data_IF_682794935076
#
_entry.id   IF_682794935076
#
_cell.length_a   1.000
_cell.length_b   1.000
_cell.length_c   1.000
_cell.angle_alpha   90.00
_cell.angle_beta   90.00
_cell.angle_gamma   90.00
#
_symmetry.space_group_name_H-M   'P 1'
#
loop_
_entity.id
_entity.type
_entity.pdbx_description
1 polymer ?
#
# COMPACT_ATOMS: atom_id res chain seq x y z
N UNK A 1 -20.00 -9.38 -0.06
CA UNK A 1 -19.84 -8.16 0.06
C UNK A 1 -18.02 -7.92 0.21
N UNK A 2 -17.99 -6.41 -0.61
CA UNK A 2 -16.46 -6.04 -0.90
C UNK A 2 -16.23 -5.90 0.41
N UNK A 3 -15.00 -6.30 1.06
CA UNK A 3 -14.75 -5.09 2.28
C UNK A 3 -14.18 -3.48 1.68
N UNK A 4 -15.07 -2.76 2.43
CA UNK A 4 -14.88 -1.04 1.78
C UNK A 4 -13.25 -0.78 2.23
N UNK A 5 -12.82 -0.29 1.31
CA UNK A 5 -11.67 0.48 1.49
C UNK A 5 -11.51 1.39 2.59
N UNK A 6 -10.29 1.55 3.31
CA UNK A 6 -10.12 2.56 4.47
C UNK A 6 -8.92 3.19 3.66
N UNK A 7 -9.57 4.69 4.07
CA UNK A 7 -8.87 6.00 3.20
C UNK A 7 -8.89 7.15 4.68
N UNK A 8 -7.73 7.33 4.99
CA UNK A 8 -7.31 8.35 5.65
C UNK A 8 -7.98 9.79 5.43
N UNK A 9 -8.18 10.48 5.83
CA UNK A 9 -8.98 11.48 6.14
C UNK A 9 -7.88 13.09 5.27
N UNK A 10 -6.76 12.61 5.85
CA UNK A 10 -6.03 14.02 5.37
C UNK A 10 -5.47 13.47 4.16
N UNK A 11 -5.83 12.01 3.47
CA UNK A 11 -5.12 11.95 1.78
C UNK A 11 -5.79 13.20 0.39
N UNK A 12 -5.01 13.58 0.43
CA UNK A 12 -5.86 14.68 -0.87
C UNK A 12 -6.35 14.32 -1.87
N UNK A 13 -7.44 13.52 -2.14
CA UNK A 13 -7.85 12.83 -3.24
C UNK A 13 -8.38 14.28 -4.69
N UNK A 14 -8.03 15.43 -4.55
CA UNK A 14 -8.77 16.76 -5.39
C UNK A 14 -7.82 17.38 -5.75
N UNK A 15 -6.83 17.82 -5.56
CA UNK A 15 -5.75 18.30 -5.94
C UNK A 15 -5.07 18.00 -7.29
N UNK A 16 -4.70 18.65 -8.13
CA UNK A 16 -3.77 18.31 -9.52
C UNK A 16 -2.47 17.98 -9.06
N UNK A 17 -2.17 18.37 -7.97
CA UNK A 17 -0.25 18.58 -7.36
C UNK A 17 0.08 17.05 -7.23
N UNK A 18 0.92 16.56 -7.32
CA UNK A 18 1.52 15.40 -7.11
C UNK A 18 1.60 15.36 -5.38
N UNK A 19 1.14 14.08 -5.23
CA UNK A 19 1.18 13.73 -3.37
C UNK A 19 1.59 12.62 -3.92
N UNK A 20 2.07 12.02 -2.70
CA UNK A 20 2.63 10.50 -2.08
C UNK A 20 1.83 10.11 -0.67
N UNK A 21 1.53 8.81 -1.08
CA UNK A 21 0.43 8.00 -0.76
C UNK A 21 0.93 6.79 -0.09
N UNK A 22 0.64 6.15 0.57
CA UNK A 22 0.97 4.85 1.32
C UNK A 22 -0.21 4.04 1.32
N UNK A 23 -0.16 3.11 0.58
CA UNK A 23 -1.37 1.78 0.13
C UNK A 23 -1.02 0.62 0.72
N UNK A 24 -1.84 0.19 1.71
CA UNK A 24 -1.72 -0.99 2.22
C UNK A 24 -2.46 -2.26 1.46
N UNK A 25 -2.16 -3.60 0.97
CA UNK A 25 -2.45 -4.35 0.60
C UNK A 25 -3.38 -5.23 1.60
N UNK A 26 -4.53 -5.85 0.85
CA UNK A 26 -4.80 -6.98 1.56
C UNK A 26 -4.25 -8.41 2.12
N UNK A 27 -3.31 -8.90 1.02
CA UNK A 27 -2.70 -9.81 1.61
C UNK A 27 -1.02 -9.01 3.11
N UNK A 28 -1.27 -10.02 3.81
CA UNK A 28 -0.67 -10.37 4.79
C UNK A 28 0.46 -10.33 4.69
N UNK A 29 1.39 -9.65 5.57
CA UNK A 29 3.13 -9.66 5.32
C UNK A 29 3.56 -11.47 6.10
N UNK A 30 4.05 -12.30 5.27
CA UNK A 30 4.03 -13.23 5.11
C UNK A 30 4.25 -14.20 6.90
N UNK A 31 5.07 -13.91 7.87
CA UNK A 31 5.27 -14.57 8.80
C UNK A 31 3.54 -14.30 9.48
N UNK A 32 3.08 -13.48 9.84
CA UNK A 32 2.05 -13.09 10.21
C UNK A 32 0.57 -13.64 9.58
N UNK A 33 0.75 -13.72 8.22
CA UNK A 33 -0.45 -15.16 7.75
C UNK A 33 0.24 -16.48 8.22
N UNK A 34 1.22 -17.01 7.98
CA UNK A 34 1.30 -18.31 9.07
C UNK A 34 0.76 -17.93 10.44
N UNK A 35 1.13 -17.26 10.94
CA UNK A 35 0.77 -17.35 12.40
C UNK A 35 -0.97 -16.83 12.81
N UNK A 36 -1.86 -16.11 11.89
CA UNK A 36 -2.74 -16.20 11.91
C UNK A 36 -3.74 -17.81 11.29
N UNK A 37 -3.03 -18.48 10.54
CA UNK A 37 -3.71 -19.75 9.80
C UNK A 37 -2.98 -20.74 10.81
N UNK A 38 -2.06 -20.83 11.37
CA UNK A 38 -1.34 -21.64 12.62
C UNK A 38 -2.95 -21.33 13.86
N UNK A 39 -3.20 -20.34 14.10
CA UNK A 39 -3.89 -20.21 15.18
C UNK A 39 -5.63 -20.91 15.02
N UNK A 40 -5.92 -20.46 13.55
CA UNK A 40 -7.00 -20.89 12.88
C UNK A 40 -6.91 -22.22 12.60
N UNK A 41 -5.47 -23.25 12.50
CA UNK A 41 -5.90 -24.89 12.16
C UNK A 41 -5.87 -24.77 10.74
N UNK A 42 -5.67 -23.62 10.03
CA UNK A 42 -5.26 -24.00 8.67
C UNK A 42 -3.89 -23.98 8.19
N UNK A 43 -3.40 -25.07 7.57
CA UNK A 43 -1.88 -25.26 7.06
C UNK A 43 -1.49 -24.28 5.96
N UNK A 44 -0.30 -23.85 6.05
CA UNK A 44 -0.06 -22.32 5.27
C UNK A 44 1.82 -22.49 5.66
N UNK A 45 2.55 -22.73 4.66
CA UNK A 45 3.80 -22.55 4.95
C UNK A 45 4.53 -21.00 4.26
N UNK A 46 5.37 -20.73 5.06
CA UNK A 46 6.27 -19.63 4.93
C UNK A 46 6.44 -19.53 3.46
N UNK A 47 7.19 -20.19 2.56
CA UNK A 47 7.92 -20.13 1.65
C UNK A 47 5.96 -19.79 0.46
N UNK A 48 4.78 -20.29 0.48
CA UNK A 48 3.34 -20.14 0.45
C UNK A 48 2.79 -18.63 0.78
N UNK A 49 3.30 -18.46 1.78
CA UNK A 49 2.72 -16.97 2.13
C UNK A 49 3.83 -15.67 1.82
N UNK A 50 4.84 -15.84 1.60
CA UNK A 50 6.11 -15.29 0.80
C UNK A 50 5.65 -15.31 -0.38
N UNK A 51 5.52 -16.23 -1.30
CA UNK A 51 4.90 -16.28 -2.73
C UNK A 51 3.14 -15.13 -3.11
N UNK A 52 2.57 -15.44 -2.24
CA UNK A 52 1.53 -14.76 -1.77
C UNK A 52 1.41 -13.13 -1.64
N UNK A 53 2.44 -12.99 -1.43
CA UNK A 53 2.88 -11.67 -1.28
C UNK A 53 3.69 -10.88 -2.36
N UNK A 54 4.78 -11.60 -3.06
CA UNK A 54 5.25 -11.37 -4.19
C UNK A 54 4.00 -11.45 -5.26
N UNK A 55 3.12 -12.41 -5.12
CA UNK A 55 1.97 -12.08 -6.17
C UNK A 55 1.13 -10.83 -5.81
N UNK A 56 0.58 -10.42 -4.82
CA UNK A 56 0.03 -9.74 -4.24
C UNK A 56 0.29 -8.14 -4.99
N UNK A 57 2.02 -7.94 -4.85
CA UNK A 57 2.91 -6.78 -5.67
C UNK A 57 2.60 -7.27 -6.78
N UNK A 58 2.55 -8.24 -7.86
CA UNK A 58 2.45 -8.34 -9.16
C UNK A 58 1.38 -7.94 -9.25
N UNK A 59 -0.13 -8.59 -8.78
CA UNK A 59 -1.55 -8.03 -9.20
C UNK A 59 -1.53 -6.47 -9.08
N UNK A 60 -1.31 -5.97 -7.98
CA UNK A 60 -1.00 -4.30 -7.76
C UNK A 60 -0.53 -4.19 -8.91
N UNK A 61 0.82 -4.20 -9.53
CA UNK A 61 1.04 -3.57 -10.28
C UNK A 61 0.47 -3.75 -11.56
N UNK A 62 -0.12 -4.33 -11.75
CA UNK A 62 -1.10 -4.62 -13.33
C UNK A 62 -2.18 -3.62 -13.42
N UNK A 63 -2.34 -3.76 -11.85
CA UNK A 63 -3.84 -2.86 -11.57
C UNK A 63 -3.25 -1.48 -11.81
N UNK A 64 -2.57 -1.04 -11.58
CA UNK A 64 -1.20 0.36 -11.27
C UNK A 64 -1.05 0.97 -13.17
N UNK A 65 -0.63 -0.27 -13.63
CA UNK A 65 -0.56 0.06 -15.29
C UNK A 65 -1.99 0.06 -15.96
N UNK A 66 -2.69 -0.72 -15.74
CA UNK A 66 -4.40 -0.62 -16.27
C UNK A 66 -4.58 0.47 -15.82
N UNK A 67 -4.83 1.27 -14.83
CA UNK A 67 -5.63 2.20 -14.23
C UNK A 67 -5.40 3.59 -14.23
N UNK A 68 -3.74 3.29 -14.43
CA UNK A 68 -3.11 4.69 -14.21
C UNK A 68 -2.01 4.75 -16.10
N UNK A 69 -1.07 3.36 -16.10
CA UNK A 69 -0.14 3.44 -17.20
C UNK A 69 -1.03 3.66 -19.02
N UNK A 70 -2.25 3.02 -18.72
CA UNK A 70 -2.75 3.08 -19.93
C UNK A 70 -3.37 4.89 -19.81
N UNK A 71 -4.15 4.73 -19.20
CA UNK A 71 -4.05 6.37 -19.07
C UNK A 71 -3.00 7.65 -19.14
N UNK A 72 -2.00 7.38 -19.23
CA UNK A 72 -0.91 7.96 -19.80
C UNK A 72 -0.97 8.91 -17.72
N UNK A 73 -1.17 8.98 -17.09
CA UNK A 73 -1.31 9.05 -15.77
C UNK A 73 0.31 9.23 -15.36
N UNK A 74 1.25 10.51 -14.96
CA UNK A 74 2.09 10.05 -14.12
C UNK A 74 2.04 9.74 -13.22
N UNK A 75 3.03 8.55 -12.49
CA UNK A 75 3.01 7.85 -11.75
C UNK A 75 4.35 7.89 -11.05
N UNK A 76 5.03 7.18 -9.65
CA UNK A 76 5.86 6.64 -9.49
C UNK A 76 5.85 6.05 -7.93
N UNK A 77 5.83 4.79 -8.00
CA UNK A 77 6.34 3.81 -6.84
C UNK A 77 7.79 4.13 -6.32
N UNK A 78 7.40 4.45 -5.02
CA UNK A 78 8.44 5.43 -3.91
C UNK A 78 9.64 4.47 -3.52
N UNK A 79 8.61 3.42 -2.61
CA UNK A 79 8.95 2.30 -2.08
C UNK A 79 8.13 1.13 -1.99
N UNK A 80 8.54 0.05 -1.76
CA UNK A 80 7.86 -1.49 -2.08
C UNK A 80 8.66 -2.09 -0.77
N UNK A 81 7.04 -2.20 0.02
CA UNK A 81 7.00 -2.72 2.05
C UNK A 81 6.89 -4.10 1.20
N UNK A 82 7.29 -5.16 1.94
CA UNK A 82 7.27 -6.71 1.83
C UNK A 82 6.93 -7.86 3.33
N UNK A 83 7.48 -6.88 4.47
CA UNK A 83 7.88 -7.31 5.73
C UNK A 83 6.98 -7.46 6.94
N UNK A 84 7.00 -5.92 7.88
CA UNK A 84 6.48 -5.66 8.50
C UNK A 84 5.08 -5.22 7.82
N UNK A 85 5.43 -4.75 6.90
CA UNK A 85 3.53 -4.26 6.01
C UNK A 85 4.11 -4.79 4.55
N UNK A 86 2.37 -4.74 4.01
CA UNK A 86 2.78 -5.48 2.93
C UNK A 86 1.62 -4.47 2.17
N UNK A 87 2.61 -3.81 1.04
CA UNK A 87 2.25 -2.25 0.56
C UNK A 87 3.27 -1.60 -0.15
N UNK A 88 2.92 -0.17 -0.88
CA UNK A 88 3.64 0.30 -1.29
C UNK A 88 3.71 2.06 -1.18
N UNK A 89 4.42 2.68 -1.08
CA UNK A 89 4.41 4.07 -1.27
C UNK A 89 4.14 4.32 -3.23
N UNK A 90 3.65 5.48 -3.21
CA UNK A 90 3.33 5.95 -4.54
C UNK A 90 2.74 7.33 -4.81
N UNK A 91 3.62 8.22 -5.81
CA UNK A 91 3.38 9.85 -5.68
C UNK A 91 2.51 9.63 -7.47
N UNK A 92 1.92 9.86 -7.29
CA UNK A 92 0.90 10.57 -8.27
C UNK A 92 -0.36 12.04 -8.35
N UNK A 93 -0.73 12.62 -9.02
CA UNK A 93 -1.43 13.39 -8.66
C UNK A 93 -2.92 13.11 -7.68
N UNK A 94 -3.18 13.92 -6.53
CA UNK A 94 -4.13 13.54 -5.38
C UNK A 94 -5.10 12.86 -6.48
N UNK A 95 -6.03 13.77 -7.73
CA UNK A 95 -7.35 13.77 -8.16
C UNK A 95 -7.26 12.09 -8.68
N UNK A 96 -6.18 11.15 -9.09
CA UNK A 96 -5.95 10.28 -9.62
C UNK A 96 -6.24 9.32 -9.02
N UNK A 97 -6.10 9.72 -7.57
CA UNK A 97 -6.08 8.38 -6.12
C UNK A 97 -7.14 7.34 -6.44
N UNK A 98 -8.48 7.99 -7.03
CA UNK A 98 -10.08 7.83 -7.05
C UNK A 98 -9.56 6.35 -8.34
N UNK A 99 -8.92 6.20 -9.26
CA UNK A 99 -8.48 5.50 -10.10
C UNK A 99 -8.18 3.96 -9.69
N UNK A 100 -7.34 3.94 -8.67
CA UNK A 100 -6.64 2.91 -7.86
C UNK A 100 -8.03 1.97 -6.75
N UNK A 101 -9.02 2.76 -6.29
CA UNK A 101 -10.07 2.40 -5.44
C UNK A 101 -10.31 1.57 -6.66
N UNK A 102 -10.42 0.82 -7.41
CA UNK A 102 -11.04 0.19 -8.49
C UNK A 102 -10.09 -1.29 -8.27
N UNK A 103 -8.89 -1.57 -7.10
CA UNK A 103 -8.04 -2.50 -7.07
C UNK A 103 -8.48 -3.59 -6.31
N UNK A 104 -8.39 -4.85 -6.53
CA UNK A 104 -9.03 -5.54 -5.37
C UNK A 104 -7.94 -5.68 -4.49
N UNK A 105 -6.55 -5.34 -4.19
CA UNK A 105 -5.20 -5.82 -3.63
C UNK A 105 -5.35 -4.56 -2.57
N UNK A 106 -6.11 -3.87 -2.79
CA UNK A 106 -5.89 -2.53 -1.83
C UNK A 106 -6.92 -2.77 -0.34
N UNK A 107 -6.43 -2.70 0.48
CA UNK A 107 -7.02 -2.62 2.18
C UNK A 107 -7.42 -1.34 2.77
N UNK A 108 -6.54 -0.15 2.70
CA UNK A 108 -6.19 0.81 2.59
C UNK A 108 -5.54 2.23 2.21
N UNK A 109 -5.59 3.42 2.15
CA UNK A 109 -4.77 4.30 1.48
C UNK A 109 -4.56 5.12 2.63
N UNK A 110 -3.55 5.70 3.24
CA UNK A 110 -2.78 6.66 4.36
C UNK A 110 -2.31 7.75 3.40
N UNK A 111 -2.33 9.12 4.02
CA UNK A 111 -1.39 10.08 3.87
C UNK A 111 0.38 9.77 4.01
N UNK A 112 1.17 9.95 3.10
CA UNK A 112 2.81 10.13 3.18
C UNK A 112 2.79 11.51 4.36
N UNK A 113 3.23 10.62 5.08
CA UNK A 113 3.72 11.86 6.59
C UNK A 113 4.86 12.52 6.65
N UNK A 114 5.10 13.71 6.48
CA UNK A 114 6.87 13.74 6.76
C UNK A 114 7.05 14.25 8.69
N UNK A 115 7.46 13.65 9.44
CA UNK A 115 7.48 14.09 10.91
C UNK A 115 9.00 14.85 11.34
N UNK A 116 8.99 15.60 11.46
CA UNK A 116 10.11 16.37 12.22
C UNK A 116 10.41 16.19 13.69
N UNK A 117 11.22 15.72 14.18
CA UNK A 117 11.61 15.16 15.21
C UNK A 117 12.09 16.82 15.57
N UNK A 118 12.04 17.19 16.84
CA UNK A 118 12.89 18.37 18.04
C UNK A 118 14.27 17.79 18.36
N UNK A 119 15.54 17.92 17.75
CA UNK A 119 16.58 18.20 17.96
C UNK A 119 16.88 17.69 19.10
N UNK A 120 17.67 17.15 20.15
CA UNK A 120 18.68 17.51 21.26
C UNK A 120 18.80 18.21 22.17
N UNK A 121 19.24 18.95 23.21
CA UNK A 121 19.73 19.96 23.02
C UNK A 121 21.05 20.06 22.74
N UNK A 122 22.14 21.41 22.51
CA UNK A 122 23.18 21.04 22.29
C UNK A 122 24.46 20.77 23.36
N UNK A 123 24.76 20.08 23.89
CA UNK A 123 26.13 20.38 24.97
C UNK A 123 26.65 21.08 24.68
N UNK A 124 26.86 22.12 25.91
CA UNK A 124 27.67 23.73 25.93
C UNK A 124 28.78 23.44 25.53
#
# INVERSE_FOLDING_TARGET
MTPAIHIDPEVDMISEKMVEIIIHFKTYPAKVAVAIAEKSGVPLTLEQAKQDVEESHSRFKKDVERYLGQHQIPYSIKHTYKMAFNGVSIKLPGKEIKRLLQSNEIAAIYANKEIKLIPPPRPK
#
